data_IF_297865866845
#
_entry.id   IF_297865866845
#
_cell.length_a   1.000
_cell.length_b   1.000
_cell.length_c   1.000
_cell.angle_alpha   90.00
_cell.angle_beta   90.00
_cell.angle_gamma   90.00
#
_symmetry.space_group_name_H-M   'P 1'
#
loop_
_entity.id
_entity.type
_entity.pdbx_description
1 polymer ?
#
# COMPACT_ATOMS: atom_id res chain seq x y z
N UNK A 1 -17.14 31.48 -25.60
CA UNK A 1 -17.75 30.70 -24.51
C UNK A 1 -17.53 29.44 -24.19
N UNK A 2 -16.74 28.97 -23.47
CA UNK A 2 -16.62 27.58 -23.78
C UNK A 2 -17.50 26.73 -23.23
N UNK A 3 -18.40 25.95 -23.82
CA UNK A 3 -19.27 24.79 -23.15
C UNK A 3 -19.35 23.89 -22.28
N UNK A 4 -18.93 24.11 -20.78
CA UNK A 4 -18.91 23.06 -20.20
C UNK A 4 -19.64 22.40 -19.92
N UNK A 5 -19.09 20.77 -20.67
CA UNK A 5 -19.52 19.52 -20.99
C UNK A 5 -20.07 19.04 -19.81
N UNK A 6 -20.93 19.11 -19.08
CA UNK A 6 -21.30 18.39 -17.97
C UNK A 6 -20.79 16.21 -17.92
N UNK A 7 -20.37 15.85 -17.18
CA UNK A 7 -20.22 14.06 -17.39
C UNK A 7 -20.59 14.14 -16.04
N UNK A 8 -21.42 12.53 -16.11
CA UNK A 8 -21.66 11.98 -14.41
C UNK A 8 -20.88 11.27 -14.49
N UNK A 9 -20.23 11.18 -13.49
CA UNK A 9 -18.89 10.16 -12.43
C UNK A 9 -19.62 8.99 -12.21
N UNK A 10 -20.49 8.72 -11.84
CA UNK A 10 -21.35 7.36 -10.88
C UNK A 10 -21.04 6.29 -10.73
N UNK A 11 -20.35 6.10 -12.32
CA UNK A 11 -20.37 4.58 -13.06
C UNK A 11 -18.60 4.68 -13.09
N UNK A 12 -17.90 5.45 -13.11
CA UNK A 12 -16.54 5.72 -13.28
C UNK A 12 -16.11 4.92 -11.74
N UNK A 13 -14.96 3.91 -12.18
CA UNK A 13 -13.82 3.12 -11.51
C UNK A 13 -13.36 4.48 -10.91
N UNK A 14 -12.83 4.72 -9.73
CA UNK A 14 -11.90 5.22 -9.41
C UNK A 14 -10.71 4.15 -8.21
N UNK A 15 -9.71 4.38 -8.53
CA UNK A 15 -8.71 3.41 -7.97
C UNK A 15 -7.94 4.46 -7.75
N UNK A 16 -7.46 4.59 -6.02
CA UNK A 16 -6.54 5.66 -5.21
C UNK A 16 -5.76 4.84 -4.60
N UNK A 17 -4.46 5.40 -5.20
CA UNK A 17 -2.89 4.58 -4.37
C UNK A 17 -2.01 5.45 -3.91
N UNK A 18 -1.19 4.74 -2.84
CA UNK A 18 -0.05 5.79 -2.19
C UNK A 18 0.64 5.05 -1.48
N UNK A 19 1.91 5.98 -1.02
CA UNK A 19 2.40 4.82 0.38
C UNK A 19 2.43 5.97 1.68
N UNK A 20 1.89 5.48 2.48
CA UNK A 20 0.97 5.69 3.53
C UNK A 20 2.26 5.29 5.01
N UNK A 21 3.42 6.14 4.71
CA UNK A 21 4.76 6.04 5.39
C UNK A 21 4.31 6.38 6.97
N UNK A 22 4.69 5.13 8.10
CA UNK A 22 4.05 5.71 9.60
C UNK A 22 2.72 4.78 9.89
N UNK A 23 1.88 4.67 8.91
CA UNK A 23 0.45 3.78 8.88
C UNK A 23 0.56 2.30 9.82
N UNK A 24 1.82 1.93 8.91
CA UNK A 24 1.92 0.69 10.25
C UNK A 24 2.15 0.45 11.65
N UNK A 25 2.91 1.88 12.08
CA UNK A 25 2.76 2.05 13.74
C UNK A 25 1.53 2.34 14.07
N UNK A 26 0.71 3.38 13.37
CA UNK A 26 -0.85 3.49 13.64
C UNK A 26 -1.69 2.14 13.72
N UNK A 27 -1.78 1.12 13.05
CA UNK A 27 -2.05 -0.45 12.95
C UNK A 27 -1.52 -1.04 14.61
N UNK A 28 -0.33 -0.92 14.63
CA UNK A 28 0.43 -1.83 15.75
C UNK A 28 -0.47 -1.30 17.05
N UNK A 29 -0.04 0.34 17.23
CA UNK A 29 -0.69 0.92 18.28
C UNK A 29 -2.34 0.28 19.10
N UNK A 30 -3.42 0.05 17.46
CA UNK A 30 -4.60 -0.70 18.02
C UNK A 30 -4.47 -1.54 18.12
N UNK A 31 -4.05 -2.70 17.41
CA UNK A 31 -3.51 -3.74 17.59
C UNK A 31 -2.58 -4.57 18.67
N UNK A 32 -1.90 -3.75 19.55
CA UNK A 32 -0.63 -4.14 20.52
C UNK A 32 -1.18 -3.24 21.47
N UNK A 33 -2.28 -3.50 22.16
CA UNK A 33 -2.77 -2.99 23.49
C UNK A 33 -2.00 -3.97 24.64
N UNK A 34 -0.88 -3.04 24.37
CA UNK A 34 -0.02 -3.48 25.91
C UNK A 34 -1.23 -2.86 27.38
N UNK A 35 -1.63 -3.97 27.95
CA UNK A 35 -1.54 -3.61 29.46
C UNK A 35 -0.77 -3.41 30.47
N UNK A 36 -1.05 -2.17 31.45
CA UNK A 36 -0.12 -2.03 32.54
C UNK A 36 -0.92 -2.86 33.52
N UNK A 37 0.05 -3.63 34.31
CA UNK A 37 -0.28 -4.50 35.05
C UNK A 37 0.44 -6.01 35.40
N UNK A 38 0.41 -6.91 36.68
CA UNK A 38 0.78 -7.74 36.82
C UNK A 38 0.22 -9.20 36.29
N UNK A 39 -1.08 -8.85 35.57
CA UNK A 39 -1.14 -9.94 34.20
C UNK A 39 -1.34 -9.72 33.00
N UNK A 40 -0.42 -8.62 32.83
CA UNK A 40 -0.87 -8.06 30.97
C UNK A 40 0.21 -9.09 30.28
N UNK A 41 -0.46 -9.71 29.45
CA UNK A 41 0.59 -10.07 28.45
C UNK A 41 1.56 -8.93 27.66
N UNK A 42 2.73 -9.06 28.57
CA UNK A 42 3.68 -8.78 27.40
C UNK A 42 4.09 -9.04 26.38
N UNK A 43 3.69 -9.15 24.92
CA UNK A 43 3.79 -9.46 24.16
C UNK A 43 5.77 -8.88 23.44
N UNK A 44 7.07 -9.28 23.38
CA UNK A 44 7.96 -8.87 23.17
C UNK A 44 8.04 -8.17 21.60
N UNK A 45 8.31 -7.04 21.98
CA UNK A 45 8.51 -5.86 20.37
C UNK A 45 9.86 -6.33 19.24
N UNK A 46 9.89 -7.60 19.91
CA UNK A 46 11.40 -7.90 18.52
C UNK A 46 10.37 -9.12 17.46
N UNK A 47 8.80 -9.11 17.61
CA UNK A 47 8.39 -9.18 16.06
C UNK A 47 8.59 -8.36 15.30
N UNK A 48 9.72 -7.86 14.48
CA UNK A 48 9.77 -7.61 13.27
C UNK A 48 9.03 -8.02 12.35
N UNK A 49 7.13 -8.16 12.80
CA UNK A 49 6.22 -8.21 11.34
C UNK A 49 6.88 -7.63 10.80
N UNK A 50 6.54 -7.97 9.34
CA UNK A 50 7.08 -7.40 7.54
C UNK A 50 5.91 -6.23 8.02
N UNK A 51 6.40 -5.14 7.11
CA UNK A 51 5.38 -3.92 7.24
C UNK A 51 4.37 -4.54 6.55
N UNK A 52 4.52 -5.15 5.43
CA UNK A 52 3.31 -5.57 4.09
C UNK A 52 2.71 -6.51 5.11
N UNK A 53 2.85 -7.43 6.25
CA UNK A 53 1.71 -8.05 6.98
C UNK A 53 0.89 -7.48 7.94
N UNK A 54 1.48 -6.31 8.83
CA UNK A 54 0.93 -5.04 9.63
C UNK A 54 0.39 -4.81 8.63
N UNK A 55 0.58 -4.26 7.31
CA UNK A 55 -0.59 -3.35 6.42
C UNK A 55 -1.90 -4.27 6.25
N UNK A 56 -1.68 -5.21 6.07
CA UNK A 56 -2.73 -6.30 5.50
C UNK A 56 -4.22 -6.41 6.54
N UNK A 57 -3.40 -5.94 7.83
CA UNK A 57 -4.58 -5.17 9.10
C UNK A 57 -5.46 -4.44 9.00
N UNK A 58 -5.02 -3.43 7.96
CA UNK A 58 -5.28 -1.79 8.02
C UNK A 58 -7.06 -2.09 8.23
N UNK A 59 -7.72 -1.64 8.75
CA UNK A 59 -9.20 -1.05 9.06
C UNK A 59 -9.12 0.52 8.85
N UNK A 60 -10.72 1.05 8.27
CA UNK A 60 -11.03 2.31 8.28
C UNK A 60 -10.27 3.54 9.07
N UNK A 61 -10.48 2.75 10.30
CA UNK A 61 -10.53 3.73 12.03
C UNK A 61 -8.87 4.08 11.42
N UNK A 62 -7.93 3.40 10.84
CA UNK A 62 -6.53 3.57 10.88
C UNK A 62 -5.96 4.96 9.74
N UNK A 63 -7.05 4.73 9.05
CA UNK A 63 -6.84 6.03 7.72
C UNK A 63 -7.20 7.12 8.42
N UNK A 64 -7.86 7.16 9.20
CA UNK A 64 -8.78 8.34 9.95
C UNK A 64 -7.67 9.03 10.61
N UNK A 65 -7.35 8.12 11.64
CA UNK A 65 -6.68 8.34 12.61
C UNK A 65 -4.78 9.12 11.96
N UNK A 66 -4.62 8.39 10.68
CA UNK A 66 -3.73 8.67 9.61
C UNK A 66 -3.58 10.16 9.29
N UNK A 67 -4.97 10.43 9.36
CA UNK A 67 -5.18 11.95 8.55
C UNK A 67 -6.27 12.22 7.32
N UNK A 68 -7.02 10.69 6.93
CA UNK A 68 -8.00 10.80 5.79
C UNK A 68 -9.57 11.14 6.58
N UNK A 69 -9.91 12.00 5.89
CA UNK A 69 -11.68 12.52 6.40
C UNK A 69 -12.66 11.31 6.43
N UNK A 70 -13.17 11.01 7.00
CA UNK A 70 -14.07 9.87 7.55
C UNK A 70 -14.70 9.88 5.96
N UNK A 71 -15.16 10.67 5.17
CA UNK A 71 -16.42 10.38 4.01
C UNK A 71 -15.42 10.34 3.15
N UNK A 72 -14.33 10.78 3.12
CA UNK A 72 -13.37 9.91 2.04
C UNK A 72 -13.50 8.59 1.84
N UNK A 73 -12.80 8.18 3.23
CA UNK A 73 -12.53 7.14 3.64
C UNK A 73 -14.23 5.67 3.43
N UNK A 74 -15.15 6.68 3.83
CA UNK A 74 -16.30 6.11 3.22
C UNK A 74 -16.96 5.60 1.83
N UNK A 75 -16.03 6.42 0.68
CA UNK A 75 -16.20 6.40 -0.30
C UNK A 75 -15.05 4.96 -0.88
N UNK A 76 -14.17 5.18 -0.34
CA UNK A 76 -13.22 3.93 -0.35
C UNK A 76 -13.35 2.17 -0.14
N UNK A 77 -14.60 1.84 -0.31
CA UNK A 77 -14.81 0.49 0.41
C UNK A 77 -13.95 -0.76 0.41
N UNK A 78 -13.16 -0.48 -0.75
CA UNK A 78 -11.95 -1.62 -0.77
C UNK A 78 -10.64 -1.42 -0.63
N UNK A 79 -10.02 -1.93 0.30
CA UNK A 79 -8.82 -1.96 0.54
C UNK A 79 -7.33 -2.79 0.22
N UNK A 80 -6.85 -2.65 -0.56
CA UNK A 80 -5.83 -3.75 -1.40
C UNK A 80 -4.45 -2.85 -0.62
N UNK A 81 -3.53 -3.75 -0.04
CA UNK A 81 -2.32 -4.21 0.28
C UNK A 81 -1.02 -4.16 -0.63
N UNK A 82 0.05 -3.74 -0.79
CA UNK A 82 1.02 -4.48 -1.29
C UNK A 82 2.01 -4.88 -0.55
N UNK A 83 2.19 -5.80 -0.60
CA UNK A 83 3.57 -6.45 0.28
C UNK A 83 4.75 -5.71 -0.91
N UNK A 84 6.03 -6.10 0.46
CA UNK A 84 7.29 -5.22 0.16
C UNK A 84 8.09 -5.95 -1.16
N UNK A 85 9.20 -5.63 -1.95
CA UNK A 85 9.45 -6.29 -2.75
C UNK A 85 11.19 -7.03 -1.81
N UNK A 86 10.57 -8.48 -2.39
CA UNK A 86 12.09 -9.35 -2.28
C UNK A 86 12.99 -9.60 -3.45
N UNK A 87 13.93 -10.10 -2.84
CA UNK A 87 14.98 -10.14 -3.78
C UNK A 87 14.40 -11.28 -5.53
N UNK A 88 13.69 -11.79 -4.73
CA UNK A 88 12.87 -13.16 -6.15
C UNK A 88 11.93 -12.46 -6.99
N UNK A 89 11.34 -11.38 -6.20
CA UNK A 89 10.71 -10.41 -7.08
C UNK A 89 11.25 -9.43 -8.02
N UNK A 90 12.08 -9.03 -7.26
CA UNK A 90 13.50 -7.63 -8.06
C UNK A 90 13.75 -8.72 -9.47
N UNK A 91 14.50 -10.04 -9.50
CA UNK A 91 15.49 -10.95 -9.91
C UNK A 91 13.89 -10.55 -11.14
N UNK A 92 12.57 -11.15 -10.86
CA UNK A 92 11.51 -11.01 -11.62
C UNK A 92 11.23 -10.07 -12.46
N UNK A 93 11.13 -8.96 -11.89
CA UNK A 93 10.94 -7.70 -12.30
C UNK A 93 11.65 -7.22 -13.39
N UNK A 94 13.51 -7.38 -13.32
CA UNK A 94 14.25 -7.26 -14.12
C UNK A 94 14.41 -8.03 -15.40
N UNK A 95 13.65 -9.25 -15.31
CA UNK A 95 13.26 -10.01 -16.47
C UNK A 95 11.97 -10.53 -17.00
N UNK A 96 11.00 -11.01 -16.60
CA UNK A 96 9.75 -11.43 -17.20
C UNK A 96 8.66 -9.93 -17.38
N UNK A 97 8.69 -9.26 -17.18
CA UNK A 97 7.94 -7.96 -17.46
C UNK A 97 8.17 -7.60 -18.83
N UNK A 98 7.71 -7.66 -20.21
CA UNK A 98 7.86 -7.43 -21.49
C UNK A 98 8.36 -5.97 -21.88
N UNK A 99 8.09 -4.86 -20.83
CA UNK A 99 8.92 -3.88 -19.91
C UNK A 99 9.87 -4.30 -19.18
N UNK A 100 10.89 -5.10 -19.30
CA UNK A 100 11.61 -5.14 -18.17
C UNK A 100 12.85 -4.88 -18.64
N UNK A 101 14.12 -4.36 -17.59
CA UNK A 101 15.40 -3.55 -17.73
C UNK A 101 15.70 -4.43 -19.00
N UNK A 102 16.02 -5.70 -18.68
CA UNK A 102 17.05 -6.66 -19.52
C UNK A 102 16.49 -6.52 -21.17
N UNK A 103 15.24 -6.51 -21.16
CA UNK A 103 14.63 -6.65 -22.86
C UNK A 103 14.93 -5.45 -23.28
N UNK A 104 14.91 -4.22 -22.50
CA UNK A 104 15.01 -2.54 -23.26
C UNK A 104 16.62 -2.75 -23.44
N UNK A 105 17.48 -2.98 -22.82
CA UNK A 105 18.82 -2.65 -22.70
C UNK A 105 19.51 -3.81 -24.21
N UNK A 106 18.70 -4.75 -24.27
CA UNK A 106 18.76 -5.84 -25.28
C UNK A 106 18.53 -5.18 -26.32
N UNK A 107 17.53 -4.64 -26.31
CA UNK A 107 16.74 -4.11 -27.72
C UNK A 107 17.88 -2.79 -28.02
N UNK A 108 18.25 -2.02 -26.96
CA UNK A 108 19.22 -0.88 -27.68
C UNK A 108 20.42 -1.42 -28.06
N UNK A 109 20.75 -2.25 -27.38
CA UNK A 109 22.57 -2.97 -28.35
C UNK A 109 21.75 -3.88 -29.85
N UNK A 110 20.93 -4.03 -29.70
CA UNK A 110 20.16 -4.79 -31.11
C UNK A 110 20.54 -3.29 -32.09
N UNK A 111 20.23 -2.31 -31.84
CA UNK A 111 19.98 -0.94 -32.49
C UNK A 111 21.37 -0.54 -32.84
N UNK A 112 22.19 -0.77 -31.91
CA UNK A 112 23.60 -0.07 -32.19
C UNK A 112 24.66 -0.95 -32.77
N UNK A 113 24.27 -2.22 -32.31
CA UNK A 113 25.12 -3.28 -33.42
C UNK A 113 24.53 -3.75 -34.40
#
# INVERSE_FOLDING_TARGET
>A
QQEFLQVDTSNILFVCGGAFAGLDKIIRDRSEKSGIGFTAEVRSQDREDKVGETLREVEPEDLVKYGLIPEFVGRLPMIATLDELDLDALVRIIKEPKNSLTKQYSKLFEMEG
#
